data_IF_901423815089
#
_entry.id   IF_901423815089
#
_cell.length_a   1.000
_cell.length_b   1.000
_cell.length_c   1.000
_cell.angle_alpha   90.00
_cell.angle_beta   90.00
_cell.angle_gamma   90.00
#
_symmetry.space_group_name_H-M   'P 1'
#
loop_
_entity.id
_entity.type
_entity.pdbx_description
1 polymer ?
#
# COMPACT_ATOMS: atom_id res chain seq x y z
N UNK A 1 11.11 -6.23 37.25
CA UNK A 1 11.26 -5.28 36.73
C UNK A 1 10.41 -5.03 35.20
N UNK A 2 9.34 -4.47 34.66
CA UNK A 2 8.35 -4.58 34.11
C UNK A 2 9.15 -4.11 32.89
N UNK A 3 10.16 -4.63 32.26
CA UNK A 3 10.51 -4.17 30.76
C UNK A 3 9.63 -3.53 30.00
N UNK A 4 9.00 -2.00 29.67
CA UNK A 4 7.93 -1.30 28.63
C UNK A 4 8.58 -2.10 27.69
N UNK A 5 8.04 -2.40 26.31
CA UNK A 5 8.32 -3.01 24.73
C UNK A 5 8.81 -1.50 24.80
N UNK A 6 9.88 -1.50 23.58
CA UNK A 6 10.79 -0.27 23.32
C UNK A 6 9.56 0.47 22.42
N UNK A 7 9.35 1.61 22.69
CA UNK A 7 8.39 2.68 21.72
C UNK A 7 8.67 2.15 20.35
N UNK A 8 8.15 2.31 19.37
CA UNK A 8 8.30 2.27 17.91
C UNK A 8 9.47 3.18 18.11
N UNK A 9 10.46 3.43 17.37
CA UNK A 9 11.36 4.57 16.92
C UNK A 9 11.31 5.40 16.11
N UNK A 10 10.13 4.53 15.10
CA UNK A 10 9.48 5.82 14.07
C UNK A 10 8.37 5.47 14.08
N UNK A 11 7.75 6.92 14.62
CA UNK A 11 6.11 6.98 14.34
C UNK A 11 6.23 7.75 13.33
N UNK A 12 4.93 7.18 12.32
CA UNK A 12 4.85 7.77 10.83
C UNK A 12 4.74 9.42 11.28
N UNK A 13 5.15 10.27 10.55
CA UNK A 13 5.24 11.71 10.81
C UNK A 13 3.88 12.21 9.84
N UNK A 14 3.42 13.55 10.17
CA UNK A 14 1.92 13.53 8.98
C UNK A 14 2.10 13.71 7.59
N UNK A 15 3.52 13.36 6.88
CA UNK A 15 3.87 13.62 5.89
C UNK A 15 4.14 12.32 5.66
N UNK A 16 4.13 11.48 6.26
CA UNK A 16 4.54 9.39 5.92
C UNK A 16 2.97 9.63 5.78
N UNK A 17 2.08 9.85 7.10
CA UNK A 17 0.48 9.13 6.83
C UNK A 17 -0.28 9.83 5.15
N UNK A 18 -0.13 11.03 5.09
CA UNK A 18 -0.57 11.98 3.73
C UNK A 18 0.14 10.82 2.61
N UNK A 19 1.58 10.69 2.57
CA UNK A 19 1.96 9.65 1.56
C UNK A 19 1.39 8.37 1.26
N UNK A 20 0.94 7.75 2.71
CA UNK A 20 0.57 6.22 2.64
C UNK A 20 -1.26 6.55 2.16
N UNK A 21 -1.81 7.56 2.33
CA UNK A 21 -3.16 7.64 1.96
C UNK A 21 -3.00 8.26 0.12
N UNK A 22 -2.58 8.53 -0.14
CA UNK A 22 -2.11 8.86 -1.91
C UNK A 22 -1.85 7.42 -2.48
N UNK A 23 -1.05 6.39 -1.58
CA UNK A 23 -0.54 5.51 -2.16
C UNK A 23 -2.09 4.79 -2.29
N UNK A 24 -2.56 4.35 -0.91
CA UNK A 24 -4.14 3.79 -1.09
C UNK A 24 -5.01 4.39 -2.31
N UNK A 25 -4.99 5.48 -2.69
CA UNK A 25 -5.63 6.41 -3.85
C UNK A 25 -5.73 5.74 -5.23
N UNK A 26 -4.36 5.55 -4.87
CA UNK A 26 -3.37 4.98 -6.44
C UNK A 26 -3.39 3.41 -6.71
N UNK A 27 -3.61 3.40 -5.78
CA UNK A 27 -3.98 1.59 -5.59
C UNK A 27 -5.16 1.53 -5.87
N UNK A 28 -6.01 2.16 -5.58
CA UNK A 28 -7.41 2.31 -6.47
C UNK A 28 -8.05 2.48 -7.53
N UNK A 29 -7.09 3.33 -8.24
CA UNK A 29 -6.98 3.98 -9.35
C UNK A 29 -6.51 2.65 -10.41
N UNK A 30 -5.10 2.30 -9.82
CA UNK A 30 -4.95 1.46 -10.37
C UNK A 30 -5.39 0.01 -10.62
N UNK A 31 -6.18 -0.58 -9.71
CA UNK A 31 -7.61 -1.86 -9.44
C UNK A 31 -8.46 -1.27 -10.90
N UNK A 32 -9.23 -0.04 -10.96
CA UNK A 32 -10.07 0.41 -12.01
C UNK A 32 -9.69 0.26 -13.59
N UNK A 33 -8.47 0.77 -13.46
CA UNK A 33 -7.99 0.85 -14.87
C UNK A 33 -7.47 -0.59 -15.15
N UNK A 34 -6.61 -1.08 -14.29
CA UNK A 34 -6.38 -2.69 -14.30
C UNK A 34 -7.76 -3.63 -15.41
N UNK A 35 -8.87 -3.45 -14.71
CA UNK A 35 -10.27 -3.89 -15.04
C UNK A 35 -10.52 -3.33 -16.38
N UNK A 36 -10.45 -2.36 -16.10
CA UNK A 36 -11.02 -1.61 -18.17
C UNK A 36 -10.19 -2.21 -19.19
N UNK A 37 -8.60 -2.72 -18.75
CA UNK A 37 -7.71 -3.58 -19.83
C UNK A 37 -8.27 -4.46 -19.63
N UNK A 38 -8.36 -5.18 -18.64
CA UNK A 38 -8.95 -6.80 -18.72
C UNK A 38 -10.42 -7.02 -19.46
N UNK A 39 -10.99 -5.83 -19.75
CA UNK A 39 -12.41 -5.74 -20.63
C UNK A 39 -11.90 -5.58 -21.81
N UNK A 40 -10.81 -5.10 -22.13
CA UNK A 40 -10.37 -4.93 -23.72
C UNK A 40 -9.44 -6.16 -24.00
N UNK A 41 -9.57 -6.86 -23.43
CA UNK A 41 -8.67 -8.03 -23.91
C UNK A 41 -7.21 -7.90 -23.99
N UNK A 42 -6.82 -6.96 -22.85
CA UNK A 42 -5.08 -6.47 -22.51
C UNK A 42 -4.69 -7.64 -22.06
N UNK A 43 -3.58 -8.39 -21.74
CA UNK A 43 -2.83 -9.42 -20.56
C UNK A 43 -2.35 -8.19 -19.96
N UNK A 44 -2.81 -8.23 -18.65
CA UNK A 44 -2.65 -6.93 -17.29
C UNK A 44 -1.71 -8.11 -15.96
N UNK A 45 -1.57 -9.64 -16.55
CA UNK A 45 -1.47 -10.38 -15.47
C UNK A 45 -0.03 -9.39 -14.54
N UNK A 46 1.05 -9.28 -15.28
CA UNK A 46 2.13 -8.41 -14.46
C UNK A 46 2.03 -7.23 -14.00
N UNK A 47 0.67 -6.80 -14.61
CA UNK A 47 0.18 -5.35 -13.37
C UNK A 47 -0.60 -5.70 -12.35
N UNK A 48 -1.36 -7.12 -12.43
CA UNK A 48 -1.84 -7.80 -11.59
C UNK A 48 -0.97 -7.99 -10.35
N UNK A 49 0.24 -8.56 -10.41
CA UNK A 49 1.37 -8.74 -9.50
C UNK A 49 2.21 -7.71 -9.07
N UNK A 50 2.17 -6.60 -10.16
CA UNK A 50 2.92 -5.70 -9.30
C UNK A 50 2.17 -4.70 -8.82
N UNK A 51 0.46 -4.94 -8.82
CA UNK A 51 -0.45 -4.30 -7.82
C UNK A 51 -0.56 -5.05 -6.43
N UNK A 52 -0.54 -6.12 -6.24
CA UNK A 52 -0.64 -6.98 -5.41
C UNK A 52 0.78 -6.74 -4.64
N UNK A 53 1.35 -6.11 -4.96
CA UNK A 53 3.35 -6.18 -4.46
C UNK A 53 2.98 -4.83 -3.62
N UNK A 54 2.44 -3.65 -4.36
CA UNK A 54 2.23 -2.18 -4.01
C UNK A 54 1.26 -2.41 -2.82
N UNK A 55 0.13 -2.97 -2.58
CA UNK A 55 -0.88 -3.99 -1.86
C UNK A 55 -0.53 -4.33 -0.44
N UNK A 56 0.51 -4.85 -0.87
CA UNK A 56 1.35 -5.96 0.74
C UNK A 56 2.12 -4.79 0.99
N UNK A 57 3.27 -3.91 0.42
CA UNK A 57 3.70 -2.94 0.89
C UNK A 57 2.90 -2.21 1.58
N UNK A 58 2.10 -1.17 1.33
CA UNK A 58 1.14 -0.39 1.69
C UNK A 58 0.66 -1.27 3.66
N UNK A 59 0.36 -1.96 3.38
CA UNK A 59 -0.20 -2.85 4.35
C UNK A 59 0.28 -3.77 5.69
N UNK A 60 1.82 -3.82 5.33
CA UNK A 60 3.16 -3.63 6.04
C UNK A 60 3.80 -2.33 6.46
N UNK A 61 3.82 -1.26 5.61
CA UNK A 61 4.06 -0.17 6.11
C UNK A 61 2.82 0.49 7.37
N UNK A 62 1.71 0.31 6.98
CA UNK A 62 0.62 0.61 7.80
C UNK A 62 0.48 -0.43 9.25
N UNK A 63 1.04 -1.30 8.83
CA UNK A 63 1.09 -2.35 10.34
C UNK A 63 2.00 -1.90 10.92
N UNK A 64 3.27 -1.71 10.50
CA UNK A 64 4.61 -1.35 11.49
C UNK A 64 4.65 -0.19 11.89
N UNK A 65 4.31 1.00 11.33
CA UNK A 65 4.06 1.95 11.65
C UNK A 65 2.50 2.97 12.04
N UNK A 66 1.52 2.42 11.22
CA UNK A 66 0.29 3.21 11.45
C UNK A 66 -0.59 3.21 13.15
#
# INVERSE_FOLDING_TARGET
MAVKPPEPVVKLTEEDKKILKGLTRDIERSEKAIGALKELDVDVRDMEDKLAYSKKARDVLLKEFG
#
